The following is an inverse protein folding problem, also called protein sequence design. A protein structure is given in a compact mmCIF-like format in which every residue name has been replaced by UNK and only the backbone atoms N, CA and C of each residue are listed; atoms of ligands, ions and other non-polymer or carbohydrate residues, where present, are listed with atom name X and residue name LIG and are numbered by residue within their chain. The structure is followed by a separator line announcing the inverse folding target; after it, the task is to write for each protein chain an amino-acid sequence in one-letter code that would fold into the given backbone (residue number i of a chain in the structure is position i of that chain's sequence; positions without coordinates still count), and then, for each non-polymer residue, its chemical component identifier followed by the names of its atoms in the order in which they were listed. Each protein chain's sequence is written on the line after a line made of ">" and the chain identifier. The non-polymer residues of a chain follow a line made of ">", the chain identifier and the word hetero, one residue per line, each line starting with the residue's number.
data_IF_428850458955
#
_entry.id   IF_428850458955
#
_cell.length_a   1.000
_cell.length_b   1.000
_cell.length_c   1.000
_cell.angle_alpha   90.00
_cell.angle_beta   90.00
_cell.angle_gamma   90.00
#
_symmetry.space_group_name_H-M   'P 1'
#
loop_
_entity.id
_entity.type
_entity.pdbx_description
1 polymer ?
#
# COMPACT_ATOMS: atom_id res chain seq x y z
N UNK A 1 -47.16 -29.49 -16.37
CA UNK A 1 -47.01 -27.92 -16.37
C UNK A 1 -46.46 -27.58 -14.91
N UNK A 2 -45.90 -26.72 -14.76
CA UNK A 2 -44.90 -26.87 -13.47
C UNK A 2 -45.63 -25.63 -12.70
N UNK A 3 -45.68 -25.72 -11.51
CA UNK A 3 -45.05 -23.99 -10.73
C UNK A 3 -44.09 -24.19 -9.88
N UNK A 4 -43.07 -23.69 -10.87
CA UNK A 4 -41.82 -23.26 -10.20
C UNK A 4 -41.86 -22.10 -9.66
N UNK A 5 -41.47 -21.75 -8.15
CA UNK A 5 -41.67 -20.79 -7.80
C UNK A 5 -40.27 -20.79 -6.32
N UNK A 6 -39.29 -20.15 -7.28
CA UNK A 6 -38.15 -19.91 -6.52
C UNK A 6 -37.19 -20.23 -4.74
N UNK A 7 -36.04 -20.92 -5.44
CA UNK A 7 -35.23 -20.81 -4.55
C UNK A 7 -34.76 -19.39 -4.02
N UNK A 8 -35.58 -18.98 -2.99
CA UNK A 8 -35.12 -18.26 -2.12
C UNK A 8 -33.51 -18.04 -1.60
N UNK A 9 -32.62 -17.66 -2.58
CA UNK A 9 -31.21 -17.65 -2.45
C UNK A 9 -30.95 -16.54 -1.49
N UNK A 10 -30.34 -17.00 -0.07
CA UNK A 10 -29.96 -16.70 0.73
C UNK A 10 -29.22 -15.56 0.27
N UNK A 11 -29.21 -14.30 0.51
CA UNK A 11 -28.16 -13.18 1.17
C UNK A 11 -28.03 -12.84 2.37
N UNK A 12 -27.53 -13.81 2.88
CA UNK A 12 -26.86 -13.64 4.77
C UNK A 12 -26.44 -13.02 4.45
N UNK A 13 -26.06 -11.31 5.09
CA UNK A 13 -25.39 -10.01 5.13
C UNK A 13 -23.92 -10.61 5.40
N UNK A 14 -23.67 -11.57 6.38
CA UNK A 14 -22.43 -12.34 6.30
C UNK A 14 -21.44 -13.12 5.41
N UNK A 15 -22.14 -13.36 4.73
CA UNK A 15 -21.71 -13.99 3.26
C UNK A 15 -21.53 -13.46 1.81
N UNK A 16 -20.23 -12.57 1.60
CA UNK A 16 -20.18 -12.16 0.63
C UNK A 16 -19.53 -12.68 -0.71
N UNK A 17 -20.43 -12.79 -1.59
CA UNK A 17 -20.14 -13.46 -2.77
C UNK A 17 -19.27 -13.41 -3.54
N UNK A 18 -18.87 -11.66 -3.58
CA UNK A 18 -18.15 -10.98 -4.45
C UNK A 18 -16.87 -10.46 -3.45
N UNK A 19 -15.73 -10.85 -4.21
CA UNK A 19 -14.45 -10.26 -3.19
C UNK A 19 -14.27 -8.78 -2.97
N UNK A 20 -14.81 -8.18 -3.67
CA UNK A 20 -14.20 -6.84 -3.01
C UNK A 20 -15.30 -5.78 -2.74
N UNK A 21 -16.62 -7.00 -2.59
CA UNK A 21 -17.68 -6.85 -1.16
C UNK A 21 -17.39 -7.43 -0.10
N UNK A 22 -16.25 -8.39 0.06
CA UNK A 22 -15.75 -9.00 1.11
C UNK A 22 -14.98 -8.35 1.78
N UNK A 23 -14.43 -7.36 1.19
CA UNK A 23 -13.06 -6.61 1.30
C UNK A 23 -13.45 -5.58 1.57
N UNK A 24 -15.05 -4.79 1.73
CA UNK A 24 -15.35 -3.58 2.27
C UNK A 24 -15.96 -4.17 3.51
N UNK A 25 -16.69 -5.25 3.75
CA UNK A 25 -17.60 -5.78 5.05
C UNK A 25 -15.96 -5.87 5.94
N UNK A 26 -15.07 -6.64 5.53
CA UNK A 26 -13.77 -7.10 6.55
C UNK A 26 -13.01 -5.78 6.73
N UNK A 27 -12.80 -4.48 6.20
CA UNK A 27 -12.65 -3.32 6.34
C UNK A 27 -13.88 -2.51 7.44
N UNK A 28 -15.00 -2.20 7.14
CA UNK A 28 -15.99 -1.39 7.75
C UNK A 28 -16.01 -2.39 9.20
N UNK A 29 -15.94 -3.73 9.54
CA UNK A 29 -16.21 -4.65 10.40
C UNK A 29 -15.05 -4.37 11.81
N UNK A 30 -13.33 -4.50 11.19
CA UNK A 30 -12.32 -3.90 11.68
C UNK A 30 -11.84 -2.68 11.55
N UNK A 31 -13.04 -1.31 11.13
CA UNK A 31 -13.05 -0.53 12.01
C UNK A 31 -11.20 0.14 10.80
N UNK A 32 -11.20 0.02 9.44
CA UNK A 32 -10.07 0.48 8.83
C UNK A 32 -10.41 0.77 7.49
N UNK A 33 -9.49 1.45 6.82
CA UNK A 33 -10.18 1.85 5.46
C UNK A 33 -9.46 0.72 4.31
N UNK A 34 -10.58 0.59 3.23
CA UNK A 34 -10.19 -0.98 2.49
C UNK A 34 -8.93 -0.57 1.35
N UNK A 35 -8.99 1.08 1.18
CA UNK A 35 -8.59 1.87 0.01
C UNK A 35 -8.89 3.04 -0.22
N UNK A 36 -7.95 3.72 -1.10
CA UNK A 36 -8.48 5.31 -1.54
C UNK A 36 -8.35 5.13 -2.81
N UNK A 37 -9.71 5.84 -3.27
CA UNK A 37 -9.78 6.13 -4.92
C UNK A 37 -8.73 7.14 -5.47
N UNK A 38 -8.46 7.40 -6.45
CA UNK A 38 -8.31 8.86 -7.51
C UNK A 38 -8.75 8.24 -9.04
N UNK A 39 -9.16 9.29 -9.10
CA UNK A 39 -9.58 9.90 -10.46
C UNK A 39 -8.38 9.87 -11.69
N UNK A 40 -7.94 9.59 -12.60
CA UNK A 40 -7.16 9.43 -13.14
C UNK A 40 -7.47 10.52 -14.39
N UNK A 41 -8.18 11.12 -14.44
CA UNK A 41 -9.13 11.80 -15.64
C UNK A 41 -9.66 10.77 -16.85
N UNK A 42 -10.86 11.25 -17.78
CA UNK A 42 -11.22 10.24 -18.21
C UNK A 42 -12.35 9.45 -18.43
N UNK A 43 -12.45 9.44 -17.01
CA UNK A 43 -13.56 8.38 -16.28
C UNK A 43 -12.88 6.99 -15.67
N UNK A 44 -11.49 7.08 -15.87
CA UNK A 44 -10.36 6.03 -15.38
C UNK A 44 -9.82 6.62 -14.00
N UNK A 45 -10.43 5.46 -13.23
CA UNK A 45 -9.96 5.47 -11.61
C UNK A 45 -9.34 3.87 -11.11
N UNK A 46 -8.11 4.88 -10.19
CA UNK A 46 -7.11 4.06 -9.85
C UNK A 46 -7.11 3.84 -8.52
N UNK A 47 -7.09 2.48 -7.88
CA UNK A 47 -7.53 2.70 -6.31
C UNK A 47 -5.95 1.91 -5.53
N UNK A 48 -5.66 3.02 -4.59
CA UNK A 48 -4.56 2.69 -4.19
C UNK A 48 -4.92 1.51 -2.67
N UNK A 49 -5.09 0.21 -2.66
CA UNK A 49 -5.46 -1.15 -1.90
C UNK A 49 -4.97 -0.93 -0.22
N UNK A 50 -5.71 -1.08 0.57
CA UNK A 50 -5.10 -0.88 2.00
C UNK A 50 -4.13 -2.07 1.88
N UNK A 51 -2.79 -1.83 2.76
CA UNK A 51 -1.89 -2.98 2.77
C UNK A 51 -1.96 -4.60 3.00
N UNK A 52 -3.03 -4.69 3.88
CA UNK A 52 -3.61 -5.80 4.50
C UNK A 52 -4.20 -7.09 2.92
N UNK A 53 -4.90 -6.34 2.02
CA UNK A 53 -5.18 -6.18 0.70
C UNK A 53 -4.83 -6.59 -0.36
N UNK A 54 -3.45 -6.35 -0.37
CA UNK A 54 -2.76 -6.43 -1.49
C UNK A 54 -2.89 -7.52 -2.50
N UNK A 55 -2.88 -8.16 -3.63
CA UNK A 55 -2.60 -9.24 -4.51
C UNK A 55 -1.07 -9.34 -4.36
N UNK A 56 -1.22 -10.84 -5.05
CA UNK A 56 0.15 -11.39 -4.64
C UNK A 56 1.39 -10.75 -5.80
N UNK A 57 0.56 -10.66 -6.98
CA UNK A 57 1.61 -9.31 -7.53
C UNK A 57 1.96 -8.01 -6.98
N UNK A 58 1.19 -7.18 -6.26
CA UNK A 58 1.38 -6.20 -5.82
C UNK A 58 2.46 -6.28 -4.41
N UNK A 59 1.82 -7.39 -3.94
CA UNK A 59 2.42 -7.76 -2.54
C UNK A 59 4.27 -8.16 -3.00
N UNK A 60 4.14 -8.84 -4.56
CA UNK A 60 5.50 -9.30 -5.16
C UNK A 60 6.39 -7.31 -5.08
N UNK A 61 5.72 -6.59 -5.87
CA UNK A 61 6.57 -5.37 -6.17
C UNK A 61 6.63 -4.60 -5.31
N UNK A 62 5.66 -4.36 -4.21
CA UNK A 62 5.88 -3.76 -2.79
C UNK A 62 7.36 -4.63 -1.93
N UNK A 63 7.38 -5.76 -1.76
CA UNK A 63 8.89 -5.92 -1.44
C UNK A 63 10.12 -5.72 -2.33
N UNK A 64 9.85 -6.17 -3.67
CA UNK A 64 10.93 -5.94 -4.18
C UNK A 64 11.17 -4.06 -4.06
N UNK A 65 10.62 -3.38 -4.10
CA UNK A 65 10.45 -1.95 -3.68
C UNK A 65 11.26 -1.82 -2.11
N UNK A 66 10.31 -2.59 -0.86
CA UNK A 66 11.39 -2.73 0.08
C UNK A 66 12.74 -3.04 -0.27
N UNK A 67 13.37 -3.94 -0.94
CA UNK A 67 14.57 -4.38 -0.85
C UNK A 67 15.42 -3.60 -1.91
N UNK A 68 15.23 -2.70 -2.91
CA UNK A 68 15.51 -1.44 -3.32
C UNK A 68 15.91 -0.57 -2.40
N UNK A 69 14.72 -0.30 -1.31
CA UNK A 69 15.05 0.73 -0.49
C UNK A 69 16.20 0.41 0.40
N UNK A 70 16.56 -1.16 1.08
CA UNK A 70 17.32 -1.84 1.66
C UNK A 70 18.88 -1.34 0.91
N UNK A 71 18.58 -1.40 -0.31
CA UNK A 71 19.93 -1.53 -1.30
C UNK A 71 20.03 0.13 -1.73
N UNK A 72 19.99 0.95 -1.10
CA UNK A 72 19.92 2.70 -1.68
C UNK A 72 21.91 2.56 -0.93
N UNK A 73 22.35 3.67 -1.65
CA UNK A 73 24.01 3.84 -1.37
C UNK A 73 24.03 4.17 0.32
N UNK A 74 25.09 3.69 0.49
CA UNK A 74 25.41 4.14 1.74
C UNK A 74 26.72 4.64 2.52
N UNK A 75 27.12 5.59 3.25
CA UNK A 75 28.18 5.86 3.54
C UNK A 75 28.95 5.82 4.87
N UNK A 76 29.65 5.67 5.33
CA UNK A 76 30.59 5.10 6.38
C UNK A 76 30.76 6.48 7.06
N UNK A 77 30.28 6.64 8.43
CA UNK A 77 30.09 7.57 8.98
C UNK A 77 30.33 7.40 10.38
N UNK A 78 31.58 8.20 11.12
CA UNK A 78 31.64 7.52 12.71
C UNK A 78 30.68 8.30 13.43
N UNK A 79 30.66 6.68 14.79
CA UNK A 79 29.45 6.46 15.48
C UNK A 79 29.19 7.92 16.31
N UNK A 80 27.85 8.74 16.24
CA UNK A 80 28.03 9.51 17.27
C UNK A 80 28.50 9.48 18.60
N UNK A 81 28.54 8.43 19.20
CA UNK A 81 28.44 8.46 20.52
C UNK A 81 29.76 6.83 21.04
N UNK A 82 30.27 6.71 20.40
CA UNK A 82 31.46 5.43 20.20
C UNK A 82 32.68 5.93 19.60
N UNK A 83 33.59 6.55 20.24
CA UNK A 83 34.86 6.73 19.28
C UNK A 83 35.76 5.96 18.97
N UNK A 84 36.17 5.90 17.43
CA UNK A 84 36.48 5.23 16.75
C UNK A 84 35.91 4.04 15.93
N UNK A 85 34.47 4.16 16.27
CA UNK A 85 33.15 3.24 15.64
C UNK A 85 33.15 3.83 14.64
N UNK A 86 32.83 2.63 13.60
CA UNK A 86 31.78 3.43 12.29
C UNK A 86 30.82 2.48 11.93
N UNK A 87 29.88 3.28 11.41
CA UNK A 87 28.53 2.68 10.67
C UNK A 87 27.97 3.53 9.49
N UNK A 88 27.78 2.01 8.62
CA UNK A 88 26.91 2.53 7.68
C UNK A 88 25.36 3.83 8.10
N UNK A 89 25.29 4.29 7.17
CA UNK A 89 24.59 4.83 6.77
C UNK A 89 23.66 5.52 5.41
N UNK A 90 22.58 5.85 5.41
CA UNK A 90 22.09 5.68 4.29
C UNK A 90 21.99 7.17 4.00
N UNK A 91 22.38 7.62 2.58
CA UNK A 91 22.84 9.05 2.28
C UNK A 91 21.82 9.38 1.77
N UNK A 92 21.19 10.88 2.23
CA UNK A 92 20.47 11.32 1.62
C UNK A 92 20.91 12.96 1.41
N UNK A 93 20.58 13.43 0.19
CA UNK A 93 19.23 12.57 -0.62
C UNK A 93 19.09 11.34 -1.15
N UNK A 94 18.30 10.24 -1.41
CA UNK A 94 18.98 9.17 -1.21
C UNK A 94 19.08 8.79 -2.84
N UNK A 95 20.73 8.38 -2.76
CA UNK A 95 21.35 7.72 -4.00
C UNK A 95 20.79 6.02 -4.05
N UNK A 96 20.85 5.56 -5.37
CA UNK A 96 21.16 4.10 -6.03
C UNK A 96 22.19 3.92 -6.92
N UNK A 97 23.26 3.36 -6.70
CA UNK A 97 24.39 3.00 -7.96
C UNK A 97 24.84 4.44 -8.24
N UNK A 98 24.32 5.51 -7.20
CA UNK A 98 25.22 6.80 -7.44
C UNK A 98 24.21 7.37 -8.28
N UNK A 99 23.01 7.35 -9.16
CA UNK A 99 21.75 8.32 -9.68
C UNK A 99 21.06 8.79 -8.44
N UNK A 100 20.12 9.65 -8.55
CA UNK A 100 18.89 10.51 -7.32
C UNK A 100 17.76 9.18 -7.90
N UNK A 101 17.40 9.19 -6.37
CA UNK A 101 16.47 7.86 -6.12
C UNK A 101 15.44 8.77 -5.52
N UNK A 102 14.16 8.84 -5.72
CA UNK A 102 13.00 9.25 -5.48
C UNK A 102 12.15 8.30 -4.90
N UNK A 103 12.30 7.77 -3.47
CA UNK A 103 11.40 6.80 -3.21
C UNK A 103 9.91 6.51 -3.01
N UNK A 104 9.43 8.04 -3.03
CA UNK A 104 7.96 8.16 -3.01
C UNK A 104 7.50 7.69 -4.79
N UNK A 105 8.18 8.31 -5.69
CA UNK A 105 7.75 7.91 -7.05
C UNK A 105 7.80 6.43 -6.96
N UNK A 106 9.47 5.80 -6.71
CA UNK A 106 9.32 3.99 -6.82
C UNK A 106 8.37 3.06 -6.13
N UNK A 107 7.90 4.36 -4.59
CA UNK A 107 6.30 3.23 -4.22
C UNK A 107 5.13 3.26 -5.07
N UNK A 108 4.83 4.41 -5.60
CA UNK A 108 3.79 4.79 -6.57
C UNK A 108 4.04 3.08 -7.68
N UNK A 109 4.74 3.94 -8.13
CA UNK A 109 5.10 2.49 -9.02
C UNK A 109 5.05 1.11 -8.98
N UNK A 110 5.60 0.92 -8.04
CA UNK A 110 4.98 -0.65 -6.98
C UNK A 110 4.04 -1.18 -6.91
N UNK A 111 3.03 0.05 -6.48
CA UNK A 111 1.50 -0.08 -6.03
C UNK A 111 0.79 -0.54 -7.62
N UNK A 112 1.06 0.79 -7.79
CA UNK A 112 0.24 0.73 -9.42
C UNK A 112 0.56 0.02 -10.52
N UNK A 113 1.99 -0.63 -10.41
CA UNK A 113 2.48 -1.88 -11.11
C UNK A 113 2.40 -1.42 -12.89
N UNK A 114 2.04 0.00 -13.17
CA UNK A 114 2.53 0.61 -14.29
C UNK A 114 2.79 1.80 -14.43
N UNK A 115 4.15 2.05 -15.15
CA UNK A 115 4.76 3.37 -15.30
C UNK A 115 3.69 4.60 -16.10
N UNK A 116 2.92 3.57 -16.84
CA UNK A 116 1.64 4.36 -17.63
C UNK A 116 0.26 5.03 -16.69
N UNK A 117 0.27 4.20 -15.71
CA UNK A 117 -1.04 4.47 -14.52
C UNK A 117 -0.10 5.10 -13.86
N UNK A 118 1.20 5.50 -13.54
CA UNK A 118 1.73 6.69 -12.80
C UNK A 118 1.73 7.45 -13.61
N UNK A 119 2.08 8.12 -14.67
CA UNK A 119 2.05 9.19 -15.51
C UNK A 119 0.36 9.80 -15.71
N UNK A 120 -0.29 8.72 -15.85
CA UNK A 120 -1.42 9.06 -15.85
C UNK A 120 -2.16 9.89 -14.18
N UNK A 121 -1.53 9.59 -13.39
CA UNK A 121 -1.76 9.64 -11.82
C UNK A 121 -1.36 11.40 -11.51
N UNK A 122 -0.03 11.39 -12.48
CA UNK A 122 0.43 12.88 -12.33
C UNK A 122 0.12 14.38 -13.46
N UNK A 123 -0.96 13.14 -14.49
CA UNK A 123 -1.11 13.62 -15.35
C UNK A 123 -2.54 14.81 -14.74
N UNK A 124 -3.21 14.08 -13.50
CA UNK A 124 -4.51 14.10 -13.13
C UNK A 124 -4.07 14.90 -11.98
N UNK A 125 -3.03 15.53 -11.83
CA UNK A 125 -2.12 16.38 -10.44
C UNK A 125 -2.20 15.71 -9.58
N UNK A 126 -2.14 13.96 -9.33
CA UNK A 126 -1.65 13.28 -8.30
C UNK A 126 -0.33 14.22 -8.00
N UNK A 127 0.50 13.87 -6.94
CA UNK A 127 1.76 13.58 -6.44
C UNK A 127 2.51 12.03 -5.32
N UNK A 128 2.83 12.35 -6.00
CA UNK A 128 3.72 10.65 -5.01
C UNK A 128 3.90 11.03 -4.06
N UNK A 129 4.06 11.91 -2.96
CA UNK A 129 4.11 12.11 -1.42
C UNK A 129 2.64 11.91 -0.79
N UNK A 130 1.55 11.83 -1.51
CA UNK A 130 -0.35 11.34 -1.60
C UNK A 130 -0.08 9.99 -1.13
N UNK A 131 0.50 9.41 -1.94
CA UNK A 131 0.63 7.87 -2.10
C UNK A 131 0.89 7.34 -0.42
N UNK A 132 2.32 8.14 -0.13
CA UNK A 132 2.73 7.76 1.02
C UNK A 132 2.26 8.10 2.15
N UNK A 133 1.65 8.89 2.14
CA UNK A 133 0.56 9.43 3.07
C UNK A 133 -0.18 8.71 3.51
N UNK A 134 -1.31 8.00 2.48
CA UNK A 134 -2.31 7.27 2.79
C UNK A 134 -2.12 6.18 3.06
N UNK A 135 -0.76 5.52 2.76
CA UNK A 135 -0.28 4.42 2.72
C UNK A 135 0.31 4.24 4.24
N UNK A 136 1.18 5.29 4.78
CA UNK A 136 1.52 4.81 6.26
C UNK A 136 0.17 5.36 6.73
N UNK A 137 -0.91 5.78 6.51
CA UNK A 137 -2.04 5.87 7.28
C UNK A 137 -2.93 5.10 7.66
N UNK A 138 -2.82 4.26 6.40
CA UNK A 138 -3.86 2.74 6.42
C UNK A 138 -2.87 1.44 6.85
N UNK A 139 -1.32 1.86 7.19
CA UNK A 139 -0.56 0.56 8.13
C UNK A 139 -0.94 1.40 9.29
N UNK A 140 -0.58 2.46 9.87
CA UNK A 140 -0.83 2.55 10.58
C UNK A 140 -2.50 2.47 11.80
N UNK A 141 -3.37 2.75 10.66
CA UNK A 141 -4.54 2.10 11.26
C UNK A 141 -4.50 0.49 11.79
N UNK A 142 -4.06 -0.07 11.06
CA UNK A 142 -4.19 -1.65 11.20
C UNK A 142 -3.13 -2.11 12.31
N UNK A 143 -1.71 -1.70 12.50
CA UNK A 143 -1.32 -1.71 13.54
C UNK A 143 -1.91 -1.39 14.82
N UNK A 144 -2.25 -0.21 15.23
CA UNK A 144 -2.87 0.40 16.67
C UNK A 144 -3.83 -0.75 16.67
N UNK A 145 -5.01 -1.11 15.88
CA UNK A 145 -6.04 -2.00 15.93
C UNK A 145 -5.33 -3.16 16.29
N UNK A 146 -4.40 -4.09 15.70
CA UNK A 146 -3.56 -4.85 16.43
C UNK A 146 -3.28 -4.84 17.76
N UNK A 147 -2.24 -3.96 18.02
CA UNK A 147 -2.33 -3.67 19.38
C UNK A 147 -3.58 -3.41 20.51
N UNK A 148 -4.76 -3.05 20.19
CA UNK A 148 -5.73 -2.67 20.92
C UNK A 148 -6.11 -4.40 21.04
N UNK A 149 -6.29 -5.24 20.03
CA UNK A 149 -6.51 -6.55 20.20
C UNK A 149 -5.90 -7.46 20.67
N UNK A 150 -4.36 -7.38 20.88
CA UNK A 150 -3.43 -7.80 21.35
C UNK A 150 -3.27 -7.51 22.91
N UNK A 151 -4.06 -6.44 23.25
CA UNK A 151 -4.18 -6.06 24.66
C UNK A 151 -5.55 -6.34 25.66
N UNK A 152 -6.43 -6.98 24.56
CA UNK A 152 -7.86 -7.88 25.06
C UNK A 152 -7.97 -9.18 24.90
N UNK A 153 -7.01 -10.17 24.91
CA UNK A 153 -7.03 -11.16 24.90
C UNK A 153 -6.06 -11.71 26.09
#
# INVERSE_FOLDING_TARGET
>A
MPDNQSHDDATDPLHPVDPKKARGQAADLLGFMAGVTFDLGGGEVWELPNPAFLDTEQRKRYRDYLREMNALDTELIDHPLVEGKKVERTIYPYLKDGQDYDPDEQLCIALMGSRAIYDKFLAAGGVPGQIDTHWKLMQRQLEERTKIDSKSN
#
